data_IF_080393252006
#
_entry.id   IF_080393252006
#
_cell.length_a   1.000
_cell.length_b   1.000
_cell.length_c   1.000
_cell.angle_alpha   90.00
_cell.angle_beta   90.00
_cell.angle_gamma   90.00
#
_symmetry.space_group_name_H-M   'P 1'
#
loop_
_entity.id
_entity.type
_entity.pdbx_description
1 polymer ?
#
# COMPACT_ATOMS: atom_id res chain seq x y z
N UNK A 1 -12.65 -3.27 -31.74
CA UNK A 1 -11.97 -3.78 -30.50
C UNK A 1 -11.31 -2.46 -29.51
N UNK A 2 -11.66 -2.76 -27.91
CA UNK A 2 -11.37 -1.78 -27.26
C UNK A 2 -10.08 -2.65 -26.36
N UNK A 3 -9.25 -0.98 -26.11
CA UNK A 3 -8.16 -1.22 -25.59
C UNK A 3 -8.00 -0.66 -24.13
N UNK A 4 -7.60 -1.63 -22.72
CA UNK A 4 -8.08 -0.95 -22.04
C UNK A 4 -6.57 -1.23 -20.85
N UNK A 5 -6.20 -0.01 -20.85
CA UNK A 5 -4.75 -0.48 -19.66
C UNK A 5 -5.21 -0.15 -18.28
N UNK A 6 -4.35 -1.08 -17.77
CA UNK A 6 -4.99 -1.65 -16.35
C UNK A 6 -3.62 -1.41 -15.69
N UNK A 7 -3.83 -0.45 -14.24
CA UNK A 7 -2.65 0.06 -13.88
C UNK A 7 -2.88 0.04 -12.42
N UNK A 8 -1.53 -0.37 -11.57
CA UNK A 8 -1.58 -0.90 -10.19
C UNK A 8 -1.07 1.01 -9.59
N UNK A 9 -1.66 1.01 -8.28
CA UNK A 9 -1.20 2.27 -8.03
C UNK A 9 -0.21 2.00 -7.50
N UNK A 10 0.70 3.65 -7.69
CA UNK A 10 2.19 3.79 -7.26
C UNK A 10 2.17 3.55 -5.85
N UNK A 11 3.46 3.24 -5.58
CA UNK A 11 3.30 2.84 -3.88
C UNK A 11 3.02 4.00 -2.84
N UNK A 12 2.11 3.39 -1.78
CA UNK A 12 1.55 4.27 -1.07
C UNK A 12 1.93 3.46 0.31
N UNK A 13 1.45 3.90 1.55
CA UNK A 13 2.25 4.31 2.97
C UNK A 13 1.87 2.45 3.71
N UNK A 14 0.88 1.80 2.94
CA UNK A 14 1.07 0.41 3.72
C UNK A 14 2.10 -0.40 2.78
N UNK A 15 2.15 -0.04 1.83
CA UNK A 15 3.13 -0.99 0.76
C UNK A 15 4.43 -0.72 1.81
N UNK A 16 4.73 0.46 1.77
CA UNK A 16 6.01 1.20 2.95
C UNK A 16 6.46 0.13 4.29
N UNK A 17 5.16 0.51 4.77
CA UNK A 17 5.04 0.18 5.93
C UNK A 17 4.44 -1.40 6.30
N UNK A 18 4.23 -2.62 5.31
CA UNK A 18 3.97 -3.32 5.21
C UNK A 18 2.31 -3.97 5.79
N UNK A 19 1.62 -2.93 5.86
CA UNK A 19 0.31 -2.66 6.34
C UNK A 19 -0.88 -3.13 5.23
N UNK A 20 -1.57 -3.68 5.33
CA UNK A 20 -2.88 -4.05 4.82
C UNK A 20 -3.37 -3.14 4.35
N UNK A 21 -3.91 -2.95 3.08
CA UNK A 21 -4.72 -1.90 2.60
C UNK A 21 -6.37 -1.71 2.52
N UNK A 22 -6.72 -2.99 1.72
CA UNK A 22 -7.97 -3.09 1.59
C UNK A 22 -8.61 -2.08 1.12
N UNK A 23 -9.47 -1.37 1.44
CA UNK A 23 -10.34 -0.27 1.21
C UNK A 23 -9.85 0.65 2.39
N UNK A 24 -9.06 0.36 2.86
CA UNK A 24 -8.24 1.55 4.17
C UNK A 24 -7.58 2.51 2.98
N UNK A 25 -7.69 3.90 2.96
CA UNK A 25 -7.47 5.06 2.28
C UNK A 25 -5.53 5.48 2.99
N UNK A 26 -5.11 5.60 2.65
CA UNK A 26 -3.89 5.64 2.46
C UNK A 26 -3.01 7.06 1.69
N UNK A 27 -1.93 7.65 1.71
CA UNK A 27 -1.28 8.55 1.10
C UNK A 27 -0.34 8.13 0.29
N UNK A 28 -0.06 8.66 -1.14
CA UNK A 28 1.19 7.73 -1.40
C UNK A 28 2.72 8.48 -0.77
N UNK A 29 3.95 7.09 -0.84
CA UNK A 29 5.10 8.10 -0.45
C UNK A 29 5.62 8.44 -1.51
N UNK A 30 6.85 9.13 -1.31
CA UNK A 30 7.94 10.25 -1.56
C UNK A 30 8.22 9.47 -3.07
N UNK A 31 8.85 7.88 -2.45
CA UNK A 31 9.05 7.12 -3.96
C UNK A 31 7.91 6.89 -4.93
N UNK A 32 6.68 7.05 -4.45
CA UNK A 32 5.09 7.23 -5.11
C UNK A 32 5.21 7.79 -6.15
N UNK A 33 5.27 9.16 -5.42
CA UNK A 33 5.15 10.16 -6.26
C UNK A 33 6.47 10.30 -7.52
N UNK A 34 7.49 9.83 -7.39
CA UNK A 34 8.68 9.97 -8.16
C UNK A 34 8.37 9.08 -9.47
N UNK A 35 7.74 7.77 -8.72
CA UNK A 35 6.58 6.94 -9.96
C UNK A 35 5.94 7.32 -10.81
N UNK A 36 5.19 8.17 -10.19
CA UNK A 36 3.78 8.56 -11.02
C UNK A 36 4.71 9.52 -12.28
N UNK A 37 5.85 10.39 -11.97
CA UNK A 37 6.52 10.57 -13.01
C UNK A 37 7.30 9.88 -14.54
N UNK A 38 7.07 8.55 -14.05
CA UNK A 38 8.20 7.67 -15.17
C UNK A 38 6.18 6.97 -15.52
N UNK A 39 5.33 6.93 -15.00
CA UNK A 39 4.36 6.37 -15.83
C UNK A 39 3.61 7.67 -16.32
N UNK A 40 3.62 8.62 -15.95
CA UNK A 40 3.19 10.08 -16.81
C UNK A 40 3.83 9.81 -18.23
N UNK A 41 5.45 9.56 -18.22
CA UNK A 41 6.21 9.35 -19.49
C UNK A 41 5.58 8.20 -20.66
N UNK A 42 5.25 6.77 -19.47
CA UNK A 42 5.03 5.97 -20.37
C UNK A 42 3.72 6.47 -20.73
N UNK A 43 2.89 7.26 -20.86
CA UNK A 43 1.76 7.19 -21.34
C UNK A 43 1.64 8.72 -22.54
N UNK A 44 2.85 9.27 -22.57
CA UNK A 44 2.63 10.77 -23.03
C UNK A 44 2.06 10.32 -24.72
N UNK A 45 2.80 9.21 -25.44
CA UNK A 45 2.41 8.58 -26.83
C UNK A 45 1.21 7.97 -27.05
N UNK A 46 0.46 7.89 -25.81
CA UNK A 46 -0.67 7.23 -25.99
C UNK A 46 -2.09 8.02 -25.70
N UNK A 47 -2.54 8.09 -27.12
CA UNK A 47 -4.10 8.48 -26.89
C UNK A 47 -5.54 8.00 -26.41
N UNK A 48 -5.68 8.49 -25.20
CA UNK A 48 -6.77 7.72 -24.12
C UNK A 48 -7.80 8.81 -24.91
N UNK A 49 -8.81 8.12 -24.50
CA UNK A 49 -10.31 8.68 -24.77
C UNK A 49 -10.48 8.93 -23.45
N UNK A 50 -10.69 7.82 -22.47
CA UNK A 50 -10.89 7.91 -21.01
C UNK A 50 -9.99 7.44 -19.76
N UNK A 51 -9.97 8.04 -18.68
CA UNK A 51 -9.78 7.65 -17.72
C UNK A 51 -10.08 7.29 -16.43
N UNK A 52 -9.86 5.86 -15.80
CA UNK A 52 -11.10 5.36 -15.10
C UNK A 52 -10.06 5.45 -13.55
N UNK A 53 -10.46 5.23 -12.48
CA UNK A 53 -9.78 5.01 -10.78
C UNK A 53 -10.84 4.57 -10.78
N UNK A 54 -10.25 3.46 -9.34
CA UNK A 54 -10.90 3.45 -8.04
C UNK A 54 -11.17 4.75 -7.43
N UNK A 55 -11.63 4.94 -6.26
CA UNK A 55 -11.95 6.28 -5.39
C UNK A 55 -11.27 6.47 -4.28
N UNK A 56 -9.78 5.55 -4.39
CA UNK A 56 -9.13 5.37 -3.16
C UNK A 56 -8.30 6.49 -3.80
N UNK A 57 -7.75 7.44 -2.54
CA UNK A 57 -6.64 8.34 -2.96
C UNK A 57 -5.42 7.94 -3.89
N UNK A 58 -4.59 6.96 -3.11
CA UNK A 58 -3.87 6.22 -4.12
C UNK A 58 -3.68 5.87 -5.41
N UNK A 59 -5.45 5.30 -5.97
CA UNK A 59 -5.49 5.14 -7.26
C UNK A 59 -5.82 6.31 -7.82
N UNK A 60 -6.51 6.68 -7.48
CA UNK A 60 -7.05 8.28 -7.96
C UNK A 60 -5.58 9.57 -8.31
N UNK A 61 -4.50 9.51 -7.16
CA UNK A 61 -3.52 10.23 -7.71
C UNK A 61 -2.76 9.58 -8.44
N UNK A 62 -2.59 8.10 -9.26
CA UNK A 62 -1.72 7.72 -10.17
C UNK A 62 -2.77 7.74 -11.20
N UNK A 63 -4.32 7.50 -11.18
CA UNK A 63 -4.79 7.78 -12.88
C UNK A 63 -4.38 9.30 -12.98
N UNK A 64 -4.42 10.58 -12.14
CA UNK A 64 -4.19 11.70 -12.31
C UNK A 64 -3.03 12.00 -13.66
N UNK A 65 -1.83 11.31 -13.04
CA UNK A 65 -0.32 11.20 -13.83
C UNK A 65 -0.69 10.87 -15.02
N UNK A 66 -1.39 9.89 -15.69
CA UNK A 66 -1.61 9.19 -16.89
C UNK A 66 -2.96 10.68 -17.39
N UNK A 67 -3.96 10.86 -16.72
CA UNK A 67 -5.10 11.51 -17.71
C UNK A 67 -4.39 12.82 -17.74
N UNK A 68 -2.75 13.59 -17.16
CA UNK A 68 -2.68 15.05 -17.04
C UNK A 68 -1.62 14.97 -18.86
N UNK A 69 -1.90 13.82 -19.42
CA UNK A 69 -0.87 13.98 -20.85
C UNK A 69 -2.38 14.43 -21.98
N UNK A 70 -3.34 13.80 -21.42
CA UNK A 70 -4.27 14.03 -22.74
C UNK A 70 -5.61 14.96 -22.10
N UNK A 71 -5.05 15.86 -21.09
CA UNK A 71 -6.26 16.66 -20.70
C UNK A 71 -7.42 15.98 -20.11
N UNK A 72 -7.69 14.93 -19.51
CA UNK A 72 -8.89 14.17 -19.42
C UNK A 72 -9.26 14.00 -17.91
N UNK A 73 -10.45 14.13 -17.13
CA UNK A 73 -10.88 14.21 -16.30
C UNK A 73 -11.14 12.52 -15.69
N UNK A 74 -10.39 12.17 -14.88
CA UNK A 74 -10.05 11.10 -13.95
C UNK A 74 -11.99 10.96 -13.61
N UNK A 75 -12.56 9.70 -13.85
CA UNK A 75 -13.72 9.35 -13.73
C UNK A 75 -13.30 8.30 -12.78
N UNK A 76 -14.08 8.31 -11.37
CA UNK A 76 -13.91 7.18 -10.05
C UNK A 76 -14.95 6.75 -10.04
N UNK A 77 -14.95 5.40 -9.74
CA UNK A 77 -15.69 4.11 -9.61
C UNK A 77 -15.41 3.19 -8.36
N UNK A 78 -16.45 2.97 -7.10
CA UNK A 78 -16.14 1.96 -6.41
C UNK A 78 -15.69 0.30 -7.07
N UNK A 79 -16.04 0.04 -8.03
CA UNK A 79 -16.06 -1.21 -8.85
C UNK A 79 -14.43 -1.51 -9.30
N UNK A 80 -13.26 -0.49 -8.88
CA UNK A 80 -11.96 -0.46 -9.24
C UNK A 80 -11.56 -0.54 -7.72
N UNK A 81 -12.01 -0.59 -6.87
CA UNK A 81 -11.41 -0.83 -5.62
C UNK A 81 -10.75 -2.13 -5.24
N UNK A 82 -9.97 -2.96 -4.52
CA UNK A 82 -9.30 -3.47 -3.99
C UNK A 82 -10.20 -4.04 -3.66
N UNK A 83 -9.28 -5.81 -3.05
CA UNK A 83 -10.23 -6.74 -2.43
C UNK A 83 -10.54 -5.88 -0.97
N UNK A 84 -11.75 -5.81 -0.11
CA UNK A 84 -12.38 -5.69 1.12
C UNK A 84 -11.59 -6.55 2.35
N UNK A 85 -10.87 -6.02 2.40
CA UNK A 85 -9.62 -6.68 3.45
C UNK A 85 -10.22 -7.04 5.01
N UNK A 86 -11.65 -6.48 5.41
CA UNK A 86 -12.54 -6.38 6.23
C UNK A 86 -11.47 -5.97 7.54
N UNK A 87 -11.75 -7.01 8.76
CA UNK A 87 -11.00 -6.92 9.84
C UNK A 87 -9.19 -6.73 9.64
N UNK A 88 -8.85 -7.29 8.42
CA UNK A 88 -7.54 -7.20 8.66
C UNK A 88 -6.96 -5.96 8.25
N UNK A 89 -7.53 -4.65 7.72
CA UNK A 89 -7.66 -3.34 7.11
C UNK A 89 -6.57 -2.55 8.03
N UNK A 90 -5.83 -2.07 7.59
CA UNK A 90 -4.25 -1.58 8.53
C UNK A 90 -4.34 -2.48 9.52
N UNK A 91 -4.13 -3.90 9.32
CA UNK A 91 -3.17 -4.42 10.20
C UNK A 91 -1.55 -4.47 9.43
N UNK A 92 -0.58 -5.36 9.98
CA UNK A 92 0.64 -5.58 9.39
C UNK A 92 0.08 -6.77 9.03
N UNK A 93 0.99 -7.51 7.35
CA UNK A 93 1.18 -8.86 6.89
C UNK A 93 1.54 -9.57 8.41
N UNK A 94 2.60 -8.42 8.97
CA UNK A 94 3.38 -9.66 10.28
C UNK A 94 2.41 -10.43 11.39
N UNK A 95 1.99 -9.53 11.91
CA UNK A 95 0.78 -9.62 12.95
C UNK A 95 -0.49 -11.15 12.08
N UNK A 96 -1.00 -10.26 11.05
CA UNK A 96 -1.44 -12.04 10.36
C UNK A 96 -1.01 -13.00 10.07
N UNK A 97 0.79 -12.86 9.96
CA UNK A 97 1.02 -14.13 9.69
C UNK A 97 1.77 -15.09 11.06
N UNK A 98 1.35 -14.44 11.97
CA UNK A 98 1.45 -14.86 13.42
C UNK A 98 0.01 -15.49 13.89
N UNK A 99 -0.57 -14.47 13.89
CA UNK A 99 -2.07 -15.04 14.86
C UNK A 99 -3.14 -15.46 13.68
N UNK A 100 -3.09 -15.25 12.36
CA UNK A 100 -3.89 -16.17 10.94
C UNK A 100 -2.99 -16.68 10.31
N UNK A 101 -2.16 -17.85 10.35
CA UNK A 101 -1.22 -18.16 9.22
C UNK A 101 -2.03 -18.70 8.14
N UNK A 102 -2.90 -19.86 8.79
CA UNK A 102 -3.70 -20.64 7.86
C UNK A 102 -5.40 -19.54 7.05
N UNK A 103 -5.54 -18.93 7.49
CA UNK A 103 -5.93 -17.42 6.81
C UNK A 103 -5.35 -16.97 5.80
N UNK A 104 -4.06 -16.61 5.97
CA UNK A 104 -3.11 -16.17 5.51
C UNK A 104 -2.58 -17.24 3.77
N UNK A 105 -2.48 -18.50 4.46
CA UNK A 105 -1.91 -19.42 3.20
C UNK A 105 -3.51 -19.43 2.16
N UNK A 106 -4.25 -19.05 2.93
CA UNK A 106 -5.98 -19.09 2.09
C UNK A 106 -5.70 -17.80 0.97
N UNK A 107 -5.43 -16.48 1.83
CA UNK A 107 -5.21 -15.48 1.13
C UNK A 107 -4.27 -15.72 -0.12
N UNK A 108 -2.89 -16.33 -0.03
CA UNK A 108 -1.80 -15.80 -0.69
C UNK A 108 -1.99 -17.31 -1.93
N UNK A 109 -2.68 -17.94 -1.99
CA UNK A 109 -2.68 -19.20 -2.31
C UNK A 109 -4.26 -20.15 -2.66
N UNK A 110 -4.81 -20.14 -2.15
CA UNK A 110 -6.22 -20.55 -1.93
C UNK A 110 -7.14 -19.38 -1.85
N UNK A 111 -7.84 -18.51 -2.08
CA UNK A 111 -8.72 -17.34 -2.01
C UNK A 111 -9.61 -17.82 -2.45
N UNK A 112 -10.14 -18.91 -2.57
CA UNK A 112 -11.70 -19.53 -2.41
C UNK A 112 -12.03 -19.95 -1.02
N UNK A 113 -11.12 -19.98 0.04
CA UNK A 113 -11.03 -20.48 0.82
C UNK A 113 -10.75 -19.83 1.99
N UNK A 114 -10.36 -18.09 1.42
CA UNK A 114 -9.93 -17.09 2.53
C UNK A 114 -11.26 -16.34 2.56
N UNK A 115 -11.46 -16.53 3.96
CA UNK A 115 -13.20 -15.57 4.41
C UNK A 115 -12.54 -15.07 6.02
N UNK A 116 -12.73 -13.56 5.93
CA UNK A 116 -12.82 -13.27 7.75
C UNK A 116 -14.05 -12.37 7.79
N UNK A 117 -13.83 -11.59 8.94
CA UNK A 117 -15.25 -10.90 9.31
C UNK A 117 -14.75 -9.91 8.40
N UNK A 118 -16.56 -9.50 8.02
CA UNK A 118 -15.94 -8.31 6.43
C UNK A 118 -15.50 -8.43 5.44
N UNK A 119 -14.89 -9.25 5.02
CA UNK A 119 -14.06 -9.56 3.77
C UNK A 119 -15.36 -9.69 2.87
N UNK A 120 -14.60 -9.57 1.68
CA UNK A 120 -15.08 -9.05 -0.09
C UNK A 120 -14.28 -10.68 -0.28
N UNK A 121 -15.58 -11.51 -0.23
CA UNK A 121 -15.65 -13.32 -1.38
C UNK A 121 -14.36 -12.88 -2.96
N UNK A 122 -13.16 -13.62 -2.62
CA UNK A 122 -12.97 -13.61 -3.93
C UNK A 122 -13.46 -13.88 -5.29
N UNK A 123 -14.94 -14.22 -5.64
CA UNK A 123 -15.46 -14.52 -7.05
C UNK A 123 -16.33 -13.26 -6.67
N UNK A 124 -16.99 -12.67 -5.79
CA UNK A 124 -17.36 -11.07 -6.04
C UNK A 124 -16.22 -10.32 -6.51
N UNK A 125 -14.74 -10.18 -5.82
CA UNK A 125 -14.07 -9.19 -6.41
C UNK A 125 -13.81 -9.30 -7.88
N UNK A 126 -13.51 -10.60 -8.30
CA UNK A 126 -13.81 -11.05 -9.53
C UNK A 126 -14.47 -10.47 -10.45
N UNK A 127 -15.85 -10.68 -10.32
CA UNK A 127 -17.16 -10.27 -10.86
C UNK A 127 -17.08 -8.89 -11.02
N UNK A 128 -17.12 -8.31 -9.97
CA UNK A 128 -16.82 -6.74 -10.27
C UNK A 128 -15.73 -6.17 -11.19
N UNK A 129 -14.74 -6.73 -10.69
CA UNK A 129 -13.89 -6.35 -11.87
C UNK A 129 -14.00 -6.67 -13.40
N UNK A 130 -14.33 -7.78 -13.55
CA UNK A 130 -14.54 -7.81 -15.17
C UNK A 130 -15.75 -7.34 -15.37
N UNK A 131 -16.44 -7.27 -14.68
CA UNK A 131 -17.81 -6.33 -15.08
C UNK A 131 -17.77 -4.97 -15.46
N UNK A 132 -16.48 -4.10 -14.61
CA UNK A 132 -16.08 -3.01 -14.67
C UNK A 132 -15.47 -2.68 -16.57
N UNK A 133 -14.21 -3.94 -16.96
CA UNK A 133 -13.95 -4.04 -17.92
C UNK A 133 -14.62 -4.06 -19.03
N UNK A 134 -15.36 -4.62 -19.07
CA UNK A 134 -16.73 -4.55 -19.80
C UNK A 134 -17.46 -3.10 -20.08
N UNK A 135 -17.95 -2.92 -19.19
CA UNK A 135 -18.66 -1.47 -18.91
C UNK A 135 -17.98 -0.36 -19.84
N UNK A 136 -16.93 -0.39 -19.63
CA UNK A 136 -15.65 0.84 -20.23
C UNK A 136 -15.45 0.19 -21.11
N UNK A 137 -15.07 -1.00 -21.35
CA UNK A 137 -15.08 -1.44 -22.96
C UNK A 137 -16.41 -0.81 -23.69
N UNK A 138 -17.72 -0.70 -23.82
CA UNK A 138 -18.86 -0.85 -23.93
C UNK A 138 -18.86 0.50 -24.14
N UNK A 139 -18.58 1.36 -23.25
CA UNK A 139 -18.96 3.27 -23.65
C UNK A 139 -17.76 3.88 -24.32
N UNK A 140 -16.64 2.86 -24.27
CA UNK A 140 -15.40 3.40 -25.57
C UNK A 140 -15.46 2.48 -26.85
N UNK A 141 -16.86 2.27 -27.48
CA UNK A 141 -16.39 1.24 -28.91
C UNK A 141 -15.04 1.94 -29.65
N UNK A 142 -14.29 0.63 -29.93
CA UNK A 142 -13.20 0.78 -30.41
C UNK A 142 -11.71 2.16 -30.38
N UNK A 143 -12.01 2.39 -29.18
CA UNK A 143 -11.66 3.50 -27.98
C UNK A 143 -10.26 2.47 -27.02
N UNK A 144 -9.64 3.64 -26.85
CA UNK A 144 -8.52 2.89 -25.60
C UNK A 144 -8.57 4.17 -24.03
N UNK A 145 -8.81 2.97 -23.32
CA UNK A 145 -8.65 3.79 -21.84
C UNK A 145 -7.83 3.00 -21.20
N UNK A 146 -7.68 4.13 -20.12
CA UNK A 146 -7.16 3.86 -19.03
C UNK A 146 -7.69 3.56 -17.76
N UNK A 147 -7.43 2.59 -16.75
CA UNK A 147 -7.89 2.50 -14.98
C UNK A 147 -6.94 1.85 -14.18
N UNK A 148 -6.98 2.99 -13.25
CA UNK A 148 -6.00 2.69 -11.84
C UNK A 148 -6.37 2.05 -11.27
N UNK A 149 -6.07 0.62 -10.58
CA UNK A 149 -7.00 0.17 -9.36
C UNK A 149 -5.65 -0.40 -8.58
N UNK A 150 -5.71 -1.79 -8.27
CA UNK A 150 -4.88 -2.26 -7.17
C UNK A 150 -4.50 -4.31 -7.30
N UNK A 151 -3.47 -4.36 -6.58
CA UNK A 151 -2.55 -5.09 -7.21
C UNK A 151 -3.35 -6.78 -6.67
N UNK A 152 -4.33 -6.80 -5.53
CA UNK A 152 -4.72 -7.88 -5.95
C UNK A 152 -5.89 -8.14 -6.36
N UNK A 153 -6.52 -7.06 -6.89
CA UNK A 153 -7.74 -7.15 -7.87
C UNK A 153 -7.42 -7.20 -9.41
N UNK A 154 -6.61 -6.71 -9.97
CA UNK A 154 -5.47 -7.22 -10.95
C UNK A 154 -5.15 -8.52 -10.95
N UNK A 155 -4.53 -9.01 -10.10
CA UNK A 155 -4.28 -10.52 -9.85
C UNK A 155 -5.68 -11.81 -9.63
N UNK A 156 -6.33 -11.35 -9.55
CA UNK A 156 -7.87 -11.61 -9.12
C UNK A 156 -8.65 -11.80 -10.77
N UNK A 157 -8.44 -10.79 -11.11
CA UNK A 157 -9.17 -10.86 -12.35
C UNK A 157 -8.26 -11.83 -13.92
N UNK A 158 -7.20 -11.06 -13.60
CA UNK A 158 -6.05 -12.25 -14.61
C UNK A 158 -6.35 -13.52 -14.30
N UNK A 159 -5.97 -13.96 -13.22
CA UNK A 159 -6.46 -15.59 -12.93
C UNK A 159 -7.90 -16.30 -13.41
N UNK A 160 -8.98 -14.99 -13.93
CA UNK A 160 -10.29 -15.53 -14.45
C UNK A 160 -10.22 -15.36 -15.69
N UNK A 161 -9.12 -14.52 -16.26
CA UNK A 161 -8.79 -14.45 -17.76
C UNK A 161 -8.53 -15.33 -18.40
N UNK A 162 -7.31 -16.07 -17.44
CA UNK A 162 -6.61 -16.90 -18.01
C UNK A 162 -7.19 -18.46 -17.80
N UNK A 163 -8.56 -18.53 -17.65
CA UNK A 163 -8.86 -19.73 -17.40
C UNK A 163 -8.44 -20.64 -16.42
N UNK A 164 -8.21 -20.05 -15.18
CA UNK A 164 -7.55 -20.53 -14.20
C UNK A 164 -8.34 -20.70 -12.94
N UNK A 165 -8.46 -22.03 -12.05
CA UNK A 165 -9.20 -22.18 -10.90
C UNK A 165 -8.79 -21.06 -9.34
N UNK A 166 -9.64 -20.57 -8.58
CA UNK A 166 -9.02 -19.54 -7.93
C UNK A 166 -7.88 -19.82 -6.95
N UNK A 167 -8.01 -21.28 -6.84
CA UNK A 167 -6.60 -21.81 -5.99
C UNK A 167 -5.29 -22.29 -7.05
N UNK A 168 -5.55 -21.92 -7.78
CA UNK A 168 -4.45 -21.18 -9.34
C UNK A 168 -3.59 -20.37 -8.77
N UNK A 169 -4.39 -19.26 -8.56
CA UNK A 169 -3.53 -18.08 -8.38
C UNK A 169 -2.33 -17.61 -8.45
N UNK A 170 -1.66 -18.89 -7.60
CA UNK A 170 -0.22 -18.78 -7.35
C UNK A 170 0.63 -18.58 -8.82
N UNK A 171 0.25 -18.79 -9.40
CA UNK A 171 0.40 -18.94 -11.34
C UNK A 171 0.40 -17.82 -11.78
N UNK A 172 -0.59 -16.42 -11.17
CA UNK A 172 -0.82 -15.27 -11.61
C UNK A 172 0.67 -14.54 -11.03
N UNK A 173 1.57 -14.05 -11.86
CA UNK A 173 2.51 -12.64 -11.81
C UNK A 173 1.99 -11.91 -10.79
N UNK A 174 2.51 -11.45 -9.98
CA UNK A 174 2.55 -10.11 -9.07
C UNK A 174 2.64 -8.91 -9.78
N UNK A 175 2.26 -7.80 -9.88
CA UNK A 175 2.43 -6.72 -10.65
C UNK A 175 3.14 -5.58 -9.55
N UNK A 176 4.32 -4.45 -9.89
CA UNK A 176 4.63 -4.12 -8.96
C UNK A 176 4.21 -2.74 -8.74
N UNK A 177 4.27 -1.82 -8.19
CA UNK A 177 3.79 -0.52 -8.03
C UNK A 177 3.64 0.27 -9.13
N UNK A 178 2.65 1.08 -9.94
CA UNK A 178 2.90 1.14 -11.71
C UNK A 178 2.94 0.25 -12.35
N UNK A 179 2.93 -1.20 -12.06
CA UNK A 179 2.83 -2.12 -13.08
C UNK A 179 1.58 -1.98 -14.30
N UNK A 180 1.77 -1.85 -15.65
CA UNK A 180 0.63 -1.81 -16.39
C UNK A 180 0.25 -3.14 -17.13
N UNK A 181 -1.05 -3.45 -17.37
CA UNK A 181 -1.56 -4.87 -17.82
C UNK A 181 -2.43 -4.19 -18.88
N UNK A 182 -2.18 -4.71 -20.24
CA UNK A 182 -3.08 -4.22 -21.62
C UNK A 182 -3.97 -5.17 -21.76
N UNK A 183 -5.36 -5.02 -21.97
CA UNK A 183 -6.66 -5.97 -22.10
C UNK A 183 -6.77 -5.39 -23.71
N UNK A 184 -7.87 -6.55 -24.55
CA UNK A 184 -8.28 -5.86 -25.56
C UNK A 184 -9.71 -6.19 -25.24
N UNK A 185 -10.37 -5.89 -25.72
CA UNK A 185 -12.01 -5.90 -25.49
C UNK A 185 -12.94 -5.89 -26.66
N UNK A 186 -13.35 -7.55 -27.22
CA UNK A 186 -13.98 -7.44 -28.40
C UNK A 186 -15.23 -8.91 -28.49
N UNK A 187 -16.53 -7.91 -28.48
CA UNK A 187 -17.47 -8.70 -28.57
C UNK A 187 -17.81 -9.62 -26.90
N UNK A 188 -17.60 -8.99 -26.11
CA UNK A 188 -17.40 -8.96 -24.42
C UNK A 188 -16.38 -9.98 -24.17
N UNK A 189 -15.37 -10.55 -25.46
CA UNK A 189 -14.46 -11.50 -24.74
C UNK A 189 -13.36 -10.46 -24.04
N UNK A 190 -12.20 -10.60 -22.95
CA UNK A 190 -11.23 -9.67 -22.58
C UNK A 190 -10.25 -10.87 -22.83
N UNK A 191 -9.00 -10.40 -23.58
CA UNK A 191 -7.60 -10.96 -24.16
C UNK A 191 -6.62 -10.01 -23.29
N UNK A 192 -6.21 -10.93 -23.21
CA UNK A 192 -4.22 -10.02 -22.38
C UNK A 192 -3.50 -10.08 -23.58
N UNK A 193 -3.25 -8.47 -23.69
CA UNK A 193 -1.95 -8.32 -24.76
C UNK A 193 -0.58 -8.38 -24.00
N UNK A 194 -0.51 -7.63 -22.82
CA UNK A 194 0.53 -8.34 -22.23
C UNK A 194 0.08 -7.92 -20.71
N UNK A 195 0.74 -8.40 -19.24
CA UNK A 195 0.51 -8.22 -18.15
C UNK A 195 1.63 -7.52 -17.29
N UNK A 196 1.82 -6.91 -16.35
CA UNK A 196 2.52 -6.37 -15.37
C UNK A 196 3.42 -5.94 -16.09
N UNK A 197 3.86 -5.31 -17.02
CA UNK A 197 4.91 -4.07 -17.37
C UNK A 197 5.29 -3.20 -16.52
N UNK A 198 6.60 -2.99 -16.10
CA UNK A 198 7.23 -2.00 -15.24
C UNK A 198 8.12 -1.88 -15.97
N UNK A 199 8.82 -1.92 -17.54
CA UNK A 199 10.15 -1.43 -18.28
C UNK A 199 10.08 -0.36 -18.32
N UNK A 200 9.09 0.98 -17.54
CA UNK A 200 9.60 2.25 -17.67
C UNK A 200 9.76 2.59 -16.57
N UNK A 201 9.86 1.91 -15.03
CA UNK A 201 10.01 2.17 -13.55
C UNK A 201 11.73 1.94 -13.87
N UNK A 202 12.58 2.78 -13.44
CA UNK A 202 14.35 2.52 -12.84
C UNK A 202 13.85 1.27 -12.02
N UNK A 203 15.01 0.86 -11.37
CA UNK A 203 15.03 -0.80 -10.84
C UNK A 203 15.04 -0.21 -9.10
N UNK A 204 16.07 1.07 -8.61
CA UNK A 204 16.22 2.09 -7.67
C UNK A 204 14.42 2.42 -6.95
N UNK A 205 13.43 2.30 -7.69
CA UNK A 205 12.30 2.44 -7.59
C UNK A 205 10.84 1.39 -7.41
N UNK A 206 11.72 0.27 -8.12
CA UNK A 206 11.31 -1.11 -8.15
C UNK A 206 11.06 -1.80 -7.04
N UNK A 207 9.95 -1.78 -6.27
CA UNK A 207 9.75 -2.55 -4.77
C UNK A 207 9.37 -4.15 -4.47
N UNK A 208 9.17 -4.82 -6.23
CA UNK A 208 8.95 -5.52 -6.30
C UNK A 208 10.04 -6.37 -7.28
N UNK A 209 11.64 -5.95 -7.32
CA UNK A 209 12.67 -6.05 -7.35
C UNK A 209 13.52 -6.54 -6.14
N UNK A 210 13.27 -5.56 -5.13
CA UNK A 210 14.08 -5.32 -3.84
C UNK A 210 13.36 -6.52 -2.89
N UNK A 211 12.42 -6.79 -3.01
CA UNK A 211 11.98 -8.13 -1.62
C UNK A 211 12.17 -8.86 -2.13
N UNK A 212 12.59 -9.65 -0.85
CA UNK A 212 12.95 -11.42 -1.05
C UNK A 212 12.07 -12.12 -1.25
N UNK A 213 10.34 -11.83 -0.52
CA UNK A 213 9.41 -13.19 -0.10
C UNK A 213 8.97 -13.61 -1.26
N UNK A 214 9.23 -13.26 -2.57
CA UNK A 214 9.14 -14.35 -3.60
C UNK A 214 10.51 -14.98 -3.79
N UNK A 215 11.40 -14.72 -3.62
CA UNK A 215 13.05 -15.28 -3.72
C UNK A 215 12.52 -16.62 -2.39
N UNK A 216 11.97 -16.14 -1.95
CA UNK A 216 11.95 -17.60 -0.97
C UNK A 216 10.35 -18.66 -0.78
N UNK A 217 11.38 -19.94 -1.31
CA UNK A 217 10.18 -21.13 -1.59
C UNK A 217 9.92 -21.43 -0.32
N UNK A 218 10.45 -21.13 0.85
CA UNK A 218 10.21 -21.72 2.22
C UNK A 218 8.72 -20.70 2.88
N UNK A 219 8.61 -19.61 2.37
CA UNK A 219 7.37 -19.00 2.76
C UNK A 219 7.31 -17.99 4.05
N UNK A 220 8.48 -18.40 4.26
CA UNK A 220 8.78 -16.94 5.80
C UNK A 220 9.44 -15.80 5.18
N UNK A 221 8.60 -14.96 5.07
CA UNK A 221 8.87 -13.45 4.96
C UNK A 221 9.60 -12.69 6.14
N UNK A 222 10.73 -12.92 6.05
CA UNK A 222 12.09 -12.30 7.25
C UNK A 222 12.15 -10.84 7.55
N UNK A 223 11.10 -10.40 6.58
CA UNK A 223 10.58 -8.71 6.39
C UNK A 223 9.68 -8.20 7.02
N UNK A 224 9.02 -8.95 8.20
CA UNK A 224 7.30 -8.50 9.05
C UNK A 224 8.15 -8.35 10.48
N UNK A 225 7.20 -7.37 10.41
CA UNK A 225 7.16 -7.23 12.17
C UNK A 225 5.85 -7.30 12.42
N UNK A 226 5.38 -7.56 13.43
CA UNK A 226 4.02 -7.52 14.72
C UNK A 226 4.56 -6.70 15.66
N UNK A 227 3.04 -6.03 16.34
CA UNK A 227 3.37 -4.62 17.53
C UNK A 227 2.39 -5.55 18.67
N UNK A 228 2.65 -5.81 19.67
CA UNK A 228 2.37 -6.03 20.82
C UNK A 228 2.50 -4.68 21.57
N UNK A 229 1.29 -4.41 22.35
CA UNK A 229 1.30 -3.28 23.36
C UNK A 229 1.48 -3.72 24.79
N UNK A 230 2.33 -2.93 25.61
CA UNK A 230 3.37 -3.32 26.88
C UNK A 230 1.83 -3.82 27.74
N UNK A 231 0.91 -3.10 27.82
CA UNK A 231 -0.15 -2.92 28.84
C UNK A 231 -0.99 -3.59 27.99
N UNK A 232 -1.28 -4.66 26.84
CA UNK A 232 -2.08 -5.43 26.94
C UNK A 232 -3.47 -4.67 26.18
N UNK A 233 -3.69 -3.45 26.13
CA UNK A 233 -4.38 -2.52 25.47
C UNK A 233 -4.53 -2.55 24.05
N UNK A 234 -5.14 -3.60 23.22
CA UNK A 234 -4.67 -3.46 21.57
C UNK A 234 -6.00 -2.56 21.17
N UNK A 235 -6.72 -1.90 21.66
CA UNK A 235 -7.82 -1.25 21.25
C UNK A 235 -8.09 -0.08 21.66
N UNK A 236 -7.97 -0.11 23.08
CA UNK A 236 -8.06 0.98 24.42
C UNK A 236 -6.94 2.24 24.82
N UNK A 237 -6.30 3.04 23.61
CA UNK A 237 -5.23 3.92 24.14
C UNK A 237 -5.78 4.84 25.42
N UNK A 238 -5.82 4.48 26.42
CA UNK A 238 -6.22 4.97 27.67
C UNK A 238 -4.84 5.41 28.32
N UNK A 239 -4.00 6.24 28.22
CA UNK A 239 -2.73 6.75 29.05
C UNK A 239 -2.07 8.15 28.16
N UNK A 240 -1.28 9.04 28.58
CA UNK A 240 -0.31 9.78 28.49
C UNK A 240 0.92 9.33 27.20
N UNK A 241 1.27 7.87 27.47
CA UNK A 241 2.15 7.33 26.70
C UNK A 241 1.76 5.79 26.35
N UNK A 242 1.77 5.52 24.70
CA UNK A 242 1.76 4.08 24.85
C UNK A 242 2.46 3.16 24.34
N UNK A 243 3.13 2.44 24.50
CA UNK A 243 4.83 1.58 23.98
C UNK A 243 3.99 0.71 23.44
N UNK A 244 4.67 0.16 22.35
CA UNK A 244 4.55 -1.18 21.34
C UNK A 244 5.75 -2.23 21.41
N UNK A 245 6.44 -3.14 21.84
CA UNK A 245 7.37 -4.28 21.54
C UNK A 245 6.62 -4.40 19.91
N UNK A 246 8.13 -3.89 19.01
CA UNK A 246 7.97 -4.71 17.69
C UNK A 246 8.65 -6.11 17.82
N UNK A 247 8.13 -7.20 17.16
CA UNK A 247 8.15 -8.34 17.37
C UNK A 247 8.55 -9.15 16.04
N UNK A 248 9.38 -9.74 15.57
CA UNK A 248 9.90 -11.22 14.80
C UNK A 248 9.73 -12.39 15.36
N UNK A 249 8.88 -13.18 14.84
CA UNK A 249 8.19 -14.31 15.20
C UNK A 249 7.63 -14.01 16.75
N UNK A 250 8.87 -14.55 17.57
CA UNK A 250 8.58 -14.80 19.02
C UNK A 250 9.39 -13.77 19.69
N UNK A 251 10.11 -13.32 19.09
CA UNK A 251 11.69 -12.27 19.27
C UNK A 251 11.06 -11.17 19.83
N UNK A 252 11.74 -10.06 20.78
CA UNK A 252 11.68 -9.01 20.09
C UNK A 252 12.36 -8.26 19.47
N UNK A 253 12.45 -7.59 18.34
CA UNK A 253 13.08 -6.36 17.73
C UNK A 253 13.21 -5.49 17.76
N UNK A 254 12.31 -4.75 18.44
CA UNK A 254 12.74 -3.28 18.84
C UNK A 254 11.12 -2.61 19.79
N UNK A 255 11.21 -1.44 20.10
CA UNK A 255 10.25 -0.65 20.37
C UNK A 255 9.74 0.84 20.13
N UNK A 256 8.50 0.97 20.27
CA UNK A 256 8.11 2.23 19.73
C UNK A 256 7.35 2.89 20.66
N UNK A 257 7.55 4.51 21.03
CA UNK A 257 6.49 4.63 22.09
C UNK A 257 5.96 5.78 22.07
N UNK A 258 4.66 6.04 22.14
CA UNK A 258 4.27 7.05 21.63
C UNK A 258 3.73 8.03 22.98
N UNK A 259 3.62 8.99 22.82
CA UNK A 259 2.65 10.42 23.63
C UNK A 259 1.37 10.80 22.68
N UNK A 260 0.27 10.44 23.80
CA UNK A 260 -1.07 10.32 23.07
C UNK A 260 -2.03 11.78 23.14
N UNK A 261 -1.40 12.71 24.19
CA UNK A 261 -1.73 13.60 24.59
C UNK A 261 -1.10 14.92 24.52
N UNK A 262 0.35 15.15 24.47
CA UNK A 262 1.12 15.95 24.27
C UNK A 262 0.85 16.98 23.00
N UNK A 263 0.56 18.26 22.84
CA UNK A 263 0.00 18.87 21.57
C UNK A 263 -1.26 18.24 21.21
N UNK A 264 -2.06 17.62 21.62
CA UNK A 264 -2.83 16.79 21.10
C UNK A 264 -4.14 17.46 20.39
N UNK A 265 -4.80 18.44 21.10
CA UNK A 265 -5.60 19.66 21.15
C UNK A 265 -4.83 20.50 19.32
N UNK A 266 -3.67 20.56 19.28
CA UNK A 266 -3.14 21.04 17.60
C UNK A 266 -3.10 19.81 16.57
N UNK A 267 -3.83 18.85 17.35
CA UNK A 267 -3.69 17.78 16.32
C UNK A 267 -2.21 16.70 16.00
N UNK A 268 -1.35 16.70 16.86
CA UNK A 268 0.06 15.85 17.03
C UNK A 268 -0.24 14.73 17.77
N UNK A 269 0.84 14.03 17.41
CA UNK A 269 1.19 12.80 18.21
C UNK A 269 2.84 12.80 18.00
N UNK A 270 3.00 12.70 19.17
CA UNK A 270 4.62 12.53 19.60
C UNK A 270 4.86 11.02 19.42
N UNK A 271 5.73 11.01 18.69
CA UNK A 271 7.39 9.95 18.91
C UNK A 271 8.02 10.12 19.67
N UNK A 272 8.11 9.06 21.35
CA UNK A 272 9.14 9.55 22.29
C UNK A 272 10.10 8.79 22.63
N UNK A 273 9.94 7.41 21.84
CA UNK A 273 10.39 6.03 21.68
C UNK A 273 11.00 6.14 20.51
N UNK A 274 11.80 5.37 20.03
CA UNK A 274 11.70 4.39 18.37
C UNK A 274 13.65 4.21 18.45
N UNK A 275 13.13 2.94 18.27
CA UNK A 275 14.41 1.74 18.80
C UNK A 275 14.42 0.25 17.93
N UNK A 276 15.72 -0.11 17.55
CA UNK A 276 15.41 -1.58 16.76
C UNK A 276 17.30 -1.95 17.64
N UNK A 277 16.45 -3.55 18.26
CA UNK A 277 17.71 -4.16 18.32
C UNK A 277 18.63 -4.03 17.43
N UNK A 278 19.92 -4.56 17.98
CA UNK A 278 21.52 -3.68 17.44
C UNK A 278 21.14 -4.93 16.02
N UNK A 279 20.92 -6.23 16.11
CA UNK A 279 20.52 -7.32 15.34
C UNK A 279 19.71 -7.32 14.41
N UNK A 280 18.88 -6.40 14.26
CA UNK A 280 17.44 -6.26 13.10
C UNK A 280 17.78 -4.83 12.24
N UNK A 281 19.13 -4.36 12.79
CA UNK A 281 19.61 -2.98 12.28
C UNK A 281 19.58 -3.09 11.03
N UNK A 282 19.97 -2.08 10.16
CA UNK A 282 20.59 -2.22 8.62
C UNK A 282 19.46 -3.42 7.88
N UNK A 283 17.89 -3.49 8.35
CA UNK A 283 17.51 -4.51 7.59
C UNK A 283 16.21 -3.43 7.07
N UNK A 284 16.12 -2.39 6.64
CA UNK A 284 14.73 -1.90 6.88
C UNK A 284 13.78 -1.92 7.28
N UNK A 285 13.78 -2.50 8.84
CA UNK A 285 12.95 -2.82 9.23
C UNK A 285 12.12 -1.74 10.10
N UNK A 286 12.55 -0.59 10.35
CA UNK A 286 12.56 0.34 11.49
C UNK A 286 11.24 1.17 10.76
N UNK A 287 10.91 1.31 9.38
CA UNK A 287 9.75 2.29 8.95
C UNK A 287 8.28 1.23 9.15
N UNK A 288 8.37 0.09 9.45
CA UNK A 288 7.47 -0.74 10.41
C UNK A 288 7.14 0.29 11.55
N UNK A 289 7.86 0.24 12.51
CA UNK A 289 7.44 1.12 14.00
C UNK A 289 6.73 2.29 13.39
N UNK A 290 7.48 2.99 12.60
CA UNK A 290 7.00 4.55 11.93
C UNK A 290 4.93 4.11 11.60
N UNK A 291 5.10 3.10 10.41
CA UNK A 291 3.57 2.52 10.01
C UNK A 291 2.73 2.51 11.21
N UNK A 292 3.47 1.88 12.37
CA UNK A 292 3.12 1.67 13.51
C UNK A 292 2.19 3.06 14.35
N UNK A 293 3.43 4.14 14.78
CA UNK A 293 2.67 5.19 14.69
C UNK A 293 1.68 5.92 13.99
N UNK A 294 1.79 6.09 12.28
CA UNK A 294 0.81 6.28 11.72
C UNK A 294 -0.88 5.66 11.83
N UNK A 295 -0.54 4.67 12.14
CA UNK A 295 -2.04 3.68 12.58
C UNK A 295 -3.00 4.17 13.68
N UNK A 296 -2.15 3.86 14.86
CA UNK A 296 -2.08 4.64 15.96
C UNK A 296 -3.10 6.12 15.98
N UNK A 297 -2.33 7.17 15.20
CA UNK A 297 -2.27 8.58 15.19
C UNK A 297 -3.46 9.05 14.72
N UNK A 298 -3.18 8.20 13.50
CA UNK A 298 -4.79 8.14 12.51
C UNK A 298 -5.68 7.78 13.24
N UNK A 299 -6.06 7.04 13.63
CA UNK A 299 -7.22 6.37 14.71
C UNK A 299 -7.86 7.39 15.62
N UNK A 300 -6.65 7.85 16.44
CA UNK A 300 -7.02 9.09 17.26
C UNK A 300 -6.99 10.56 16.86
N UNK A 301 -7.05 10.88 15.22
CA UNK A 301 -7.97 11.88 14.53
C UNK A 301 -6.58 12.69 14.34
N UNK A 302 -5.13 12.17 14.82
CA UNK A 302 -3.95 13.49 14.59
C UNK A 302 -4.00 13.67 13.09
N UNK A 303 -2.85 14.84 12.87
CA UNK A 303 -2.80 14.94 11.84
C UNK A 303 -1.46 15.28 11.31
N UNK A 304 -0.61 15.21 12.36
CA UNK A 304 0.57 15.55 12.06
C UNK A 304 1.15 14.46 13.03
N UNK A 305 2.52 13.78 12.62
CA UNK A 305 3.48 12.90 13.90
C UNK A 305 5.05 13.94 14.07
N UNK A 306 5.04 13.86 15.26
CA UNK A 306 6.36 14.70 15.79
C UNK A 306 7.49 14.07 16.31
N UNK A 307 9.10 14.44 15.85
CA UNK A 307 10.12 13.94 16.46
C UNK A 307 10.98 14.63 17.22
N UNK A 308 11.36 14.32 18.26
CA UNK A 308 12.64 15.45 18.57
C UNK A 308 13.74 14.63 18.81
N UNK A 309 15.36 15.02 18.18
CA UNK A 309 16.27 14.28 18.24
C UNK A 309 17.22 15.15 18.31
N UNK A 310 18.39 14.98 19.06
CA UNK A 310 19.59 15.81 19.62
C UNK A 310 19.94 16.07 18.18
N UNK A 311 20.45 17.49 18.02
CA UNK A 311 20.95 17.71 16.82
C UNK A 311 22.22 17.86 16.11
N UNK A 312 23.11 16.84 16.98
CA UNK A 312 24.28 16.09 16.45
C UNK A 312 24.46 14.90 16.05
N UNK A 313 22.63 14.10 15.71
CA UNK A 313 22.41 12.62 15.39
C UNK A 313 22.06 12.93 13.87
N UNK A 314 22.88 13.55 13.15
CA UNK A 314 22.62 13.95 11.56
C UNK A 314 21.91 12.42 10.93
N UNK A 315 22.73 11.38 11.52
CA UNK A 315 22.20 10.25 10.53
C UNK A 315 20.67 9.47 10.69
N UNK A 316 19.89 10.23 12.23
CA UNK A 316 18.55 9.82 12.79
C UNK A 316 18.07 10.83 11.83
N UNK A 317 18.19 12.01 11.74
CA UNK A 317 18.09 13.31 11.25
C UNK A 317 17.13 13.07 9.80
N UNK A 318 18.25 12.30 9.40
CA UNK A 318 18.39 12.50 7.62
C UNK A 318 17.36 10.52 7.28
N UNK A 319 17.36 9.84 8.69
CA UNK A 319 16.35 8.86 8.57
C UNK A 319 14.69 8.92 8.27
N UNK A 320 14.28 10.17 9.18
CA UNK A 320 13.09 10.52 9.15
C UNK A 320 12.92 11.56 8.52
N UNK A 321 14.00 12.55 7.82
CA UNK A 321 13.52 13.36 6.36
C UNK A 321 13.44 12.45 5.02
N UNK A 322 14.14 10.85 5.36
CA UNK A 322 13.78 10.36 3.85
C UNK A 322 12.61 9.73 4.43
N UNK A 323 12.32 9.54 5.12
CA UNK A 323 10.46 9.31 5.17
C UNK A 323 9.00 10.54 5.46
N UNK A 324 10.01 11.47 4.86
CA UNK A 324 9.02 12.98 4.98
C UNK A 324 9.08 13.45 6.07
N UNK A 325 9.80 13.66 7.19
CA UNK A 325 9.38 14.65 7.81
C UNK A 325 10.11 15.84 7.50
N UNK A 326 9.64 16.82 8.05
CA UNK A 326 10.85 18.37 7.94
C UNK A 326 11.07 19.25 9.13
N UNK A 327 12.24 19.42 9.12
CA UNK A 327 12.95 20.65 10.36
C UNK A 327 11.62 21.45 10.62
N UNK A 328 10.99 21.41 11.87
CA UNK A 328 10.48 22.63 11.94
C UNK A 328 10.50 23.75 13.37
N UNK A 329 11.58 23.38 13.63
CA UNK A 329 12.57 24.33 14.62
C UNK A 329 13.22 23.75 15.63
N UNK A 330 14.55 24.22 16.38
CA UNK A 330 15.28 23.53 17.07
C UNK A 330 15.40 24.38 18.41
N UNK A 331 15.52 23.95 19.40
CA UNK A 331 15.51 24.48 20.76
C UNK A 331 16.77 23.46 21.59
N UNK A 332 17.44 24.12 22.43
CA UNK A 332 18.30 23.03 23.75
C UNK A 332 18.95 21.83 22.92
N UNK A 333 19.88 21.75 22.14
CA UNK A 333 20.73 21.47 21.18
C UNK A 333 19.32 19.85 20.76
N UNK A 334 18.46 20.33 20.43
CA UNK A 334 17.33 19.69 20.06
C UNK A 334 16.18 19.85 18.45
N UNK A 335 16.41 19.18 17.51
CA UNK A 335 15.95 19.42 16.53
C UNK A 335 14.47 19.01 16.37
N UNK A 336 13.49 19.55 16.13
CA UNK A 336 11.92 19.60 15.66
C UNK A 336 11.88 18.71 14.91
N UNK A 337 11.72 17.85 14.24
CA UNK A 337 10.82 17.36 12.75
C UNK A 337 9.24 16.79 12.82
N UNK A 338 8.75 17.42 11.84
CA UNK A 338 7.17 16.76 11.50
C UNK A 338 6.86 16.34 10.48
N UNK A 339 6.42 15.47 10.28
CA UNK A 339 5.40 14.58 8.86
C UNK A 339 4.05 14.90 9.03
N UNK A 340 3.58 15.26 8.23
CA UNK A 340 1.81 15.29 7.94
C UNK A 340 1.61 13.45 7.48
N UNK A 341 0.18 13.21 8.22
CA UNK A 341 0.00 12.05 8.03
C UNK A 341 -1.36 12.25 7.92
N UNK A 342 -2.08 13.31 7.19
CA UNK A 342 -3.73 13.51 7.02
C UNK A 342 -3.75 12.66 5.72
N UNK A 343 -5.14 12.14 5.33
CA UNK A 343 -5.47 11.64 3.84
C UNK A 343 -6.56 12.26 3.81
N UNK A 344 -6.14 12.98 2.61
CA UNK A 344 -7.47 14.48 1.98
C UNK A 344 -8.10 13.76 0.74
#
# INVERSE_FOLDING_TARGET
MTKVYIIRHAEAEGNLYRRIHGWYNSRLTDTGLLQLNYLQKRFESIQLDAVYSSDLMRTRLTAQAVAKNSGLTVQTTPALREVCAGVWEDRTWGYIGEFYPEQYQYFSNMPLNWQVEGSEAFTHLQDRMENAILCMAAEHPNGTVAAATHGYAIRSLLCRIMGLDGNEIGKVGHSDNTGVTLLEVENGVIRIVYNNDTSHIPDCLSRFRSQAWWKNKDGKDDSLLWFKAENGAEKAFSGTCVSFIAMKETAPAGVITLNTELESDLGFGHITDYRLEPEYRGRCLSVQLLGQAVSVFRTLGRKRLVVRIASESHGIIKYFEHYGFRQTGAQDDMVRLEMDIEVN
#
